data_IF_492726756389
#
_entry.id   IF_492726756389
#
_cell.length_a   1.000
_cell.length_b   1.000
_cell.length_c   1.000
_cell.angle_alpha   90.00
_cell.angle_beta   90.00
_cell.angle_gamma   90.00
#
_symmetry.space_group_name_H-M   'P 1'
#
loop_
_entity.id
_entity.type
_entity.pdbx_description
1 polymer ?
2 non-polymer ?
3 water ?
#
# COMPACT_ATOMS: atom_id res chain seq x y z
N UNK A 8 -9.50 -11.20 6.17
CA UNK A 8 -8.98 -11.93 5.00
C UNK A 8 -7.73 -11.26 4.47
N UNK A 9 -7.84 -10.00 4.00
CA UNK A 9 -6.70 -9.39 3.31
C UNK A 9 -5.88 -8.44 4.18
N UNK A 10 -4.57 -8.39 3.93
CA UNK A 10 -3.70 -7.39 4.56
C UNK A 10 -3.86 -6.09 3.79
N UNK A 11 -4.24 -5.03 4.48
CA UNK A 11 -4.41 -3.73 3.86
C UNK A 11 -3.25 -2.84 4.30
N UNK A 12 -2.52 -2.28 3.32
CA UNK A 12 -1.49 -1.27 3.55
C UNK A 12 -2.06 0.08 3.13
N UNK A 13 -2.11 1.01 4.07
CA UNK A 13 -2.82 2.29 3.93
C UNK A 13 -1.79 3.40 3.87
N UNK A 14 -1.63 3.99 2.68
CA UNK A 14 -0.68 5.06 2.43
C UNK A 14 -1.43 6.38 2.30
N UNK A 15 -1.04 7.38 3.08
CA UNK A 15 -1.72 8.68 3.03
C UNK A 15 -0.70 9.80 3.01
N UNK A 16 -1.11 10.94 2.47
CA UNK A 16 -0.27 12.12 2.37
C UNK A 16 -0.83 13.10 1.37
N UNK A 17 -0.14 14.23 1.26
CA UNK A 17 -0.59 15.33 0.42
C UNK A 17 -0.43 15.00 -1.06
N UNK A 18 -1.19 15.71 -1.89
CA UNK A 18 -1.20 15.46 -3.33
C UNK A 18 0.19 15.68 -3.91
N UNK A 19 0.63 14.72 -4.73
CA UNK A 19 1.96 14.79 -5.30
C UNK A 19 3.07 14.64 -4.29
N UNK A 20 2.76 14.13 -3.10
CA UNK A 20 3.74 13.95 -2.05
C UNK A 20 4.51 12.66 -2.13
N UNK A 21 4.11 11.75 -3.00
CA UNK A 21 4.79 10.48 -3.20
C UNK A 21 3.96 9.26 -2.88
N UNK A 22 2.74 9.40 -2.37
CA UNK A 22 1.96 8.22 -1.98
C UNK A 22 1.62 7.37 -3.20
N UNK A 23 1.35 8.00 -4.34
CA UNK A 23 0.96 7.26 -5.52
C UNK A 23 2.14 6.46 -6.07
N UNK A 24 3.26 7.15 -6.31
CA UNK A 24 4.46 6.44 -6.75
C UNK A 24 4.80 5.29 -5.81
N UNK A 25 4.72 5.52 -4.49
CA UNK A 25 5.06 4.50 -3.51
C UNK A 25 4.12 3.31 -3.61
N UNK A 26 2.81 3.56 -3.79
CA UNK A 26 1.88 2.46 -3.95
C UNK A 26 2.28 1.55 -5.10
N UNK A 27 2.69 2.13 -6.22
CA UNK A 27 3.10 1.32 -7.36
C UNK A 27 4.43 0.62 -7.07
N UNK A 28 5.38 1.34 -6.47
CA UNK A 28 6.66 0.73 -6.14
C UNK A 28 6.45 -0.46 -5.21
N UNK A 29 5.70 -0.25 -4.12
CA UNK A 29 5.36 -1.34 -3.22
C UNK A 29 4.65 -2.46 -3.96
N UNK A 30 3.68 -2.13 -4.81
CA UNK A 30 2.97 -3.14 -5.57
C UNK A 30 3.93 -4.00 -6.40
N UNK A 31 4.83 -3.37 -7.17
CA UNK A 31 5.74 -4.16 -8.00
C UNK A 31 6.76 -4.92 -7.17
N UNK A 32 7.19 -4.36 -6.03
CA UNK A 32 8.11 -5.10 -5.18
C UNK A 32 7.43 -6.30 -4.56
N UNK A 33 6.15 -6.18 -4.21
CA UNK A 33 5.39 -7.35 -3.78
C UNK A 33 5.37 -8.40 -4.89
N UNK A 34 5.09 -7.96 -6.12
CA UNK A 34 5.02 -8.90 -7.23
C UNK A 34 6.36 -9.59 -7.47
N UNK A 35 7.46 -8.82 -7.44
CA UNK A 35 8.78 -9.43 -7.60
C UNK A 35 9.05 -10.42 -6.48
N UNK A 36 8.70 -10.07 -5.25
CA UNK A 36 8.96 -10.97 -4.13
C UNK A 36 8.35 -12.35 -4.40
N UNK A 37 7.13 -12.37 -4.94
CA UNK A 37 6.40 -13.61 -5.15
C UNK A 37 6.58 -14.20 -6.55
N UNK A 38 7.58 -13.74 -7.30
CA UNK A 38 7.88 -14.34 -8.60
C UNK A 38 6.80 -14.20 -9.65
N UNK A 39 6.29 -12.99 -9.83
CA UNK A 39 5.06 -12.74 -10.59
C UNK A 39 5.26 -11.45 -11.37
N UNK A 40 4.60 -11.38 -12.52
CA UNK A 40 4.81 -10.26 -13.43
C UNK A 40 4.01 -9.05 -12.95
N UNK A 41 4.66 -7.92 -12.63
CA UNK A 41 3.90 -6.78 -12.08
C UNK A 41 2.86 -6.20 -13.03
N UNK A 42 3.19 -6.02 -14.30
CA UNK A 42 2.24 -5.41 -15.22
C UNK A 42 0.95 -6.21 -15.34
N UNK A 43 0.96 -7.50 -14.98
CA UNK A 43 -0.25 -8.32 -15.03
C UNK A 43 -0.90 -8.50 -13.66
N UNK A 44 -0.26 -8.04 -12.58
CA UNK A 44 -0.72 -8.34 -11.23
C UNK A 44 -0.87 -7.09 -10.37
N UNK A 45 -1.25 -5.98 -10.97
CA UNK A 45 -1.60 -4.77 -10.25
C UNK A 45 -2.94 -4.28 -10.79
N UNK A 46 -3.98 -4.35 -9.95
CA UNK A 46 -5.33 -3.87 -10.28
C UNK A 46 -5.52 -2.56 -9.53
N UNK A 47 -5.53 -1.44 -10.26
CA UNK A 47 -5.57 -0.11 -9.66
C UNK A 47 -6.71 0.70 -10.25
N UNK A 48 -7.57 1.22 -9.38
CA UNK A 48 -8.73 2.00 -9.77
C UNK A 48 -9.06 2.98 -8.63
N UNK A 49 -9.63 4.14 -8.95
CA UNK A 49 -10.16 5.01 -7.88
C UNK A 49 -11.28 4.31 -7.11
N UNK A 50 -11.37 4.65 -5.81
CA UNK A 50 -12.38 4.04 -4.94
C UNK A 50 -13.76 4.23 -5.55
N UNK A 51 -14.58 3.19 -5.49
CA UNK A 51 -15.91 3.23 -6.06
C UNK A 51 -16.66 1.94 -5.76
N UNK A 52 -18.00 2.01 -5.72
CA UNK A 52 -18.77 0.83 -5.29
C UNK A 52 -18.57 -0.34 -6.24
N UNK A 53 -18.40 -0.09 -7.53
CA UNK A 53 -18.15 -1.16 -8.50
C UNK A 53 -16.68 -1.47 -8.67
N UNK A 54 -15.87 -1.28 -7.62
CA UNK A 54 -14.42 -1.42 -7.75
C UNK A 54 -14.04 -2.84 -8.13
N UNK A 55 -14.72 -3.83 -7.58
CA UNK A 55 -14.30 -5.21 -7.76
C UNK A 55 -14.76 -5.82 -9.06
N UNK A 56 -15.62 -5.13 -9.82
CA UNK A 56 -16.24 -5.75 -10.98
C UNK A 56 -15.20 -6.16 -12.02
N UNK A 57 -14.29 -5.24 -12.34
CA UNK A 57 -13.25 -5.49 -13.31
C UNK A 57 -12.11 -6.33 -12.81
N UNK A 58 -12.19 -6.83 -11.58
CA UNK A 58 -11.07 -7.56 -11.01
C UNK A 58 -10.99 -8.97 -11.58
N UNK A 59 -9.76 -9.44 -11.81
CA UNK A 59 -9.55 -10.75 -12.42
C UNK A 59 -8.33 -11.44 -11.84
N UNK A 60 -8.10 -11.30 -10.54
CA UNK A 60 -7.15 -12.14 -9.86
C UNK A 60 -5.76 -11.58 -9.73
N UNK A 61 -5.60 -10.27 -9.90
CA UNK A 61 -4.27 -9.69 -9.78
C UNK A 61 -3.77 -9.80 -8.34
N UNK A 62 -2.48 -10.08 -8.20
CA UNK A 62 -1.92 -10.31 -6.86
C UNK A 62 -2.10 -9.09 -5.96
N UNK A 63 -1.97 -7.90 -6.52
CA UNK A 63 -2.00 -6.66 -5.75
C UNK A 63 -3.11 -5.76 -6.28
N UNK A 64 -3.90 -5.22 -5.35
CA UNK A 64 -4.96 -4.26 -5.67
C UNK A 64 -4.62 -2.93 -5.03
N UNK A 65 -4.83 -1.84 -5.78
CA UNK A 65 -4.64 -0.49 -5.28
C UNK A 65 -6.00 0.21 -5.36
N UNK A 66 -6.41 0.82 -4.26
CA UNK A 66 -7.66 1.56 -4.18
C UNK A 66 -7.31 3.03 -4.01
N UNK A 67 -7.57 3.84 -5.02
CA UNK A 67 -6.95 5.16 -5.10
C UNK A 67 -7.84 6.29 -4.58
N UNK A 68 -7.18 7.38 -4.19
CA UNK A 68 -7.85 8.66 -3.93
C UNK A 68 -9.11 8.49 -3.08
N UNK A 69 -8.95 7.81 -1.94
CA UNK A 69 -10.02 7.74 -0.95
C UNK A 69 -10.21 9.14 -0.41
N UNK A 70 -11.17 9.88 -0.96
CA UNK A 70 -11.40 11.24 -0.52
C UNK A 70 -12.28 11.32 0.71
N UNK A 75 -15.58 15.20 0.00
CA UNK A 75 -16.31 14.05 -0.54
C UNK A 75 -15.99 12.79 0.25
N UNK A 76 -16.94 12.35 1.07
CA UNK A 76 -16.72 11.22 1.97
C UNK A 76 -16.75 9.92 1.17
N UNK A 77 -15.58 9.31 0.99
CA UNK A 77 -15.47 8.02 0.32
C UNK A 77 -15.11 6.88 1.26
N UNK A 78 -15.01 7.15 2.57
CA UNK A 78 -14.45 6.17 3.49
C UNK A 78 -15.42 5.02 3.76
N UNK A 79 -16.72 5.32 3.86
CA UNK A 79 -17.70 4.25 4.01
C UNK A 79 -17.66 3.31 2.81
N UNK A 80 -17.57 3.86 1.59
CA UNK A 80 -17.46 3.04 0.40
C UNK A 80 -16.24 2.13 0.47
N UNK A 81 -15.08 2.69 0.83
CA UNK A 81 -13.86 1.89 0.90
C UNK A 81 -13.94 0.83 1.97
N UNK A 82 -14.60 1.12 3.09
CA UNK A 82 -14.76 0.11 4.13
C UNK A 82 -15.54 -1.09 3.60
N UNK A 83 -16.57 -0.84 2.78
CA UNK A 83 -17.29 -1.94 2.15
C UNK A 83 -16.36 -2.76 1.26
N UNK A 84 -15.57 -2.09 0.43
CA UNK A 84 -14.71 -2.79 -0.52
C UNK A 84 -13.83 -3.80 0.20
N UNK A 85 -13.22 -3.39 1.32
CA UNK A 85 -12.34 -4.30 2.05
C UNK A 85 -13.13 -5.47 2.60
N UNK A 86 -14.23 -5.19 3.30
CA UNK A 86 -15.02 -6.25 3.91
C UNK A 86 -15.53 -7.22 2.87
N UNK A 87 -15.79 -6.76 1.64
CA UNK A 87 -16.31 -7.62 0.62
C UNK A 87 -15.32 -7.94 -0.48
N UNK A 88 -14.07 -8.22 -0.10
CA UNK A 88 -13.04 -8.50 -1.09
C UNK A 88 -13.20 -9.91 -1.64
N UNK A 89 -13.00 -10.10 -2.94
CA UNK A 89 -13.08 -11.45 -3.51
C UNK A 89 -11.77 -12.22 -3.30
N UNK A 90 -11.77 -13.47 -3.73
CA UNK A 90 -10.64 -14.36 -3.59
C UNK A 90 -9.80 -14.37 -4.87
N UNK A 91 -8.62 -15.00 -4.77
CA UNK A 91 -7.67 -15.12 -5.85
C UNK A 91 -7.57 -16.59 -6.26
N UNK A 92 -6.43 -16.99 -6.84
CA UNK A 92 -6.22 -18.38 -7.19
C UNK A 92 -4.73 -18.70 -7.30
N UNK A 93 -4.06 -18.79 -6.16
CA UNK A 93 -2.64 -19.14 -6.14
C UNK A 93 -2.47 -20.60 -6.59
N UNK A 105 -4.64 -16.57 -0.87
CA UNK A 105 -5.90 -16.62 -1.61
C UNK A 105 -6.65 -15.30 -1.52
N UNK A 106 -6.03 -14.32 -0.88
CA UNK A 106 -6.49 -12.94 -0.91
C UNK A 106 -5.46 -12.06 -1.61
N UNK A 107 -5.90 -11.05 -2.36
CA UNK A 107 -4.92 -10.09 -2.90
C UNK A 107 -4.43 -9.15 -1.80
N UNK A 108 -3.17 -8.72 -1.92
CA UNK A 108 -2.72 -7.57 -1.15
C UNK A 108 -3.56 -6.36 -1.55
N UNK A 109 -3.90 -5.52 -0.58
CA UNK A 109 -4.64 -4.29 -0.84
C UNK A 109 -3.79 -3.11 -0.37
N UNK A 110 -3.53 -2.20 -1.29
CA UNK A 110 -2.90 -0.91 -1.00
C UNK A 110 -3.95 0.17 -1.23
N UNK A 111 -4.20 0.98 -0.21
CA UNK A 111 -5.11 2.12 -0.29
C UNK A 111 -4.32 3.40 -0.17
N UNK A 112 -4.70 4.41 -0.96
CA UNK A 112 -4.09 5.73 -0.89
C UNK A 112 -5.18 6.74 -0.53
N UNK A 113 -4.76 7.87 0.03
CA UNK A 113 -5.71 8.82 0.62
C UNK A 113 -4.96 10.06 1.03
N UNK A 114 -5.70 11.16 1.13
CA UNK A 114 -5.13 12.42 1.59
C UNK A 114 -4.78 12.34 3.07
N UNK A 115 -5.63 11.67 3.86
CA UNK A 115 -5.47 11.65 5.30
C UNK A 115 -5.55 10.21 5.82
N UNK A 116 -5.23 10.05 7.11
CA UNK A 116 -5.32 8.77 7.78
C UNK A 116 -6.77 8.46 8.14
N UNK A 117 -6.96 7.53 9.06
CA UNK A 117 -8.24 7.29 9.72
C UNK A 117 -9.44 7.51 8.81
N UNK A 131 -9.25 -0.81 11.99
CA UNK A 131 -9.82 -1.56 13.09
C UNK A 131 -9.44 -3.04 13.03
N UNK A 132 -8.78 -3.42 11.94
CA UNK A 132 -8.36 -4.80 11.72
C UNK A 132 -6.84 -4.84 11.62
N UNK A 133 -6.29 -5.83 10.93
CA UNK A 133 -4.84 -5.89 10.77
C UNK A 133 -4.45 -5.03 9.58
N UNK A 134 -3.75 -3.93 9.83
CA UNK A 134 -3.41 -3.02 8.75
C UNK A 134 -2.12 -2.29 9.07
N UNK A 135 -1.55 -1.69 8.02
CA UNK A 135 -0.37 -0.85 8.12
C UNK A 135 -0.75 0.55 7.63
N UNK A 136 -0.58 1.55 8.49
CA UNK A 136 -0.83 2.95 8.15
C UNK A 136 0.52 3.63 7.96
N UNK A 137 0.74 4.25 6.79
CA UNK A 137 2.02 4.83 6.44
C UNK A 137 1.81 6.21 5.86
N UNK A 138 2.34 7.24 6.52
CA UNK A 138 2.36 8.58 5.95
C UNK A 138 3.49 8.68 4.94
N UNK A 139 3.21 9.28 3.79
CA UNK A 139 4.18 9.41 2.70
C UNK A 139 4.35 10.88 2.37
N UNK A 140 5.57 11.38 2.47
CA UNK A 140 5.91 12.73 2.07
C UNK A 140 7.31 12.73 1.47
N UNK A 141 7.68 13.78 0.74
CA UNK A 141 9.02 13.81 0.15
C UNK A 141 10.08 13.93 1.23
N UNK A 142 11.19 13.21 1.02
CA UNK A 142 12.39 13.45 1.81
C UNK A 142 12.85 14.89 1.59
N UNK A 143 13.36 15.51 2.66
CA UNK A 143 13.65 16.95 2.61
C UNK A 143 14.41 17.31 1.34
N UNK A 144 15.43 16.52 0.99
CA UNK A 144 16.25 16.90 -0.15
C UNK A 144 15.45 16.91 -1.43
N UNK A 145 14.36 16.14 -1.48
CA UNK A 145 13.60 15.95 -2.71
C UNK A 145 12.24 16.65 -2.70
N UNK A 146 11.96 17.44 -1.67
CA UNK A 146 10.79 18.31 -1.69
C UNK A 146 11.00 19.44 -2.68
N UNK A 147 10.12 19.55 -3.66
CA UNK A 147 10.16 20.68 -4.58
C UNK A 147 10.22 21.98 -3.79
N UNK A 148 11.00 22.98 -4.23
CA UNK A 148 11.01 24.25 -3.51
C UNK A 148 9.76 25.08 -3.77
N UNK A 149 9.28 25.06 -5.02
CA UNK A 149 8.13 25.88 -5.37
C UNK A 149 6.87 25.38 -4.69
N UNK A 150 6.61 24.08 -4.78
CA UNK A 150 5.51 23.42 -4.10
C UNK A 150 6.08 22.31 -3.23
N UNK A 151 5.31 21.88 -2.24
CA UNK A 151 5.84 20.90 -1.30
C UNK A 151 5.61 19.48 -1.82
N UNK A 152 5.69 19.32 -3.14
CA UNK A 152 5.51 18.03 -3.79
C UNK A 152 6.84 17.34 -4.03
N UNK A 153 6.79 16.12 -4.54
CA UNK A 153 7.99 15.31 -4.73
C UNK A 153 8.68 15.66 -6.04
N UNK A 154 9.98 15.92 -5.97
CA UNK A 154 10.81 16.25 -7.15
C UNK A 154 11.27 14.93 -7.77
N UNK A 155 10.48 14.44 -8.73
CA UNK A 155 10.75 13.12 -9.29
C UNK A 155 11.96 13.16 -10.22
N UNK A 156 12.17 14.27 -10.92
CA UNK A 156 13.36 14.39 -11.75
C UNK A 156 14.62 14.28 -10.92
N UNK A 157 14.68 15.00 -9.79
CA UNK A 157 15.86 14.97 -8.92
C UNK A 157 16.05 13.59 -8.30
N UNK A 158 14.96 12.96 -7.86
CA UNK A 158 15.05 11.60 -7.35
C UNK A 158 15.59 10.64 -8.41
N UNK A 159 15.15 10.81 -9.66
CA UNK A 159 15.67 10.00 -10.76
C UNK A 159 17.18 10.14 -10.87
N UNK A 160 17.67 11.37 -11.00
CA UNK A 160 19.11 11.57 -11.21
C UNK A 160 19.92 11.14 -9.99
N UNK A 161 19.31 11.14 -8.81
CA UNK A 161 19.98 10.76 -7.58
C UNK A 161 19.79 9.29 -7.25
N UNK A 162 19.28 8.49 -8.18
CA UNK A 162 19.14 7.05 -8.00
C UNK A 162 18.36 6.76 -6.72
N UNK A 163 17.31 7.55 -6.49
CA UNK A 163 16.48 7.43 -5.30
C UNK A 163 15.10 6.88 -5.61
N UNK A 164 14.87 6.38 -6.81
CA UNK A 164 13.60 5.78 -7.17
C UNK A 164 13.60 4.27 -6.89
N UNK A 165 14.69 3.60 -7.26
CA UNK A 165 14.80 2.15 -7.09
C UNK A 165 14.36 1.71 -5.69
N UNK A 166 14.84 2.39 -4.66
CA UNK A 166 14.50 2.06 -3.29
C UNK A 166 13.54 3.06 -2.67
N UNK A 167 13.08 4.05 -3.42
CA UNK A 167 12.19 5.09 -2.92
C UNK A 167 12.74 5.76 -1.66
N UNK A 168 14.07 5.91 -1.60
CA UNK A 168 14.70 6.76 -0.60
C UNK A 168 14.38 8.23 -0.80
N UNK A 169 13.81 8.61 -1.95
CA UNK A 169 13.39 9.98 -2.17
C UNK A 169 12.20 10.36 -1.30
N UNK A 170 11.66 9.43 -0.54
CA UNK A 170 10.38 9.59 0.15
C UNK A 170 10.58 9.24 1.61
N UNK A 171 9.93 9.98 2.49
CA UNK A 171 9.84 9.60 3.89
C UNK A 171 8.59 8.76 4.09
N UNK A 172 8.75 7.55 4.62
CA UNK A 172 7.64 6.71 5.06
C UNK A 172 7.58 6.70 6.57
N UNK A 173 6.47 7.16 7.14
CA UNK A 173 6.32 7.33 8.58
C UNK A 173 5.23 6.39 9.05
N UNK A 174 5.62 5.40 9.84
CA UNK A 174 4.76 4.33 10.32
C UNK A 174 4.97 4.15 11.81
N UNK A 175 3.88 4.21 12.56
CA UNK A 175 3.90 4.12 14.01
C UNK A 175 4.95 5.05 14.61
N UNK A 176 4.96 6.28 14.11
CA UNK A 176 5.73 7.35 14.70
C UNK A 176 7.13 7.53 14.16
N UNK A 177 7.68 6.52 13.49
CA UNK A 177 9.08 6.54 13.09
C UNK A 177 9.23 6.33 11.60
N UNK A 178 10.36 6.82 11.08
CA UNK A 178 10.70 6.65 9.67
C UNK A 178 10.99 5.19 9.37
N UNK A 179 10.62 4.76 8.17
CA UNK A 179 10.80 3.37 7.76
C UNK A 179 11.09 3.37 6.26
N UNK A 180 11.84 2.36 5.82
CA UNK A 180 12.18 2.23 4.42
C UNK A 180 11.15 1.40 3.69
N UNK A 181 11.10 1.56 2.37
CA UNK A 181 10.18 0.77 1.56
C UNK A 181 10.43 -0.72 1.75
N UNK A 182 11.70 -1.13 1.79
CA UNK A 182 12.02 -2.55 1.97
C UNK A 182 11.60 -3.05 3.35
N UNK A 183 11.75 -2.22 4.38
CA UNK A 183 11.23 -2.57 5.71
C UNK A 183 9.73 -2.83 5.64
N UNK A 184 8.98 -1.90 5.05
CA UNK A 184 7.54 -2.06 4.92
C UNK A 184 7.21 -3.34 4.16
N UNK A 185 7.82 -3.52 2.98
CA UNK A 185 7.62 -4.75 2.24
C UNK A 185 7.87 -5.96 3.12
N UNK A 186 9.03 -5.97 3.79
CA UNK A 186 9.40 -7.13 4.59
C UNK A 186 8.37 -7.39 5.69
N UNK A 187 7.87 -6.31 6.32
CA UNK A 187 6.86 -6.46 7.37
C UNK A 187 5.58 -7.04 6.82
N UNK A 188 5.10 -6.51 5.69
CA UNK A 188 3.89 -7.04 5.08
C UNK A 188 4.05 -8.51 4.73
N UNK A 189 5.16 -8.87 4.07
CA UNK A 189 5.37 -10.25 3.63
C UNK A 189 5.43 -11.18 4.82
N UNK A 190 6.08 -10.75 5.91
CA UNK A 190 6.18 -11.61 7.08
C UNK A 190 4.82 -11.84 7.73
N UNK A 191 4.03 -10.78 7.95
CA UNK A 191 2.71 -10.99 8.54
C UNK A 191 1.80 -11.81 7.63
N UNK A 192 2.07 -11.84 6.32
CA UNK A 192 1.35 -12.76 5.45
C UNK A 192 1.80 -14.19 5.71
N UNK A 193 3.11 -14.39 5.86
CA UNK A 193 3.64 -15.71 6.19
C UNK A 193 3.10 -16.18 7.53
N UNK A 194 3.00 -15.26 8.50
CA UNK A 194 2.40 -15.60 9.78
C UNK A 194 0.98 -16.11 9.58
N UNK A 195 0.18 -15.37 8.81
CA UNK A 195 -1.19 -15.78 8.51
C UNK A 195 -1.24 -16.93 7.50
N UNK A 196 -0.15 -17.19 6.77
CA UNK A 196 -0.13 -18.37 5.91
C UNK A 196 -0.32 -19.64 6.74
N UNK A 197 0.38 -19.75 7.87
CA UNK A 197 -0.03 -20.67 8.91
C UNK A 197 -1.49 -20.36 9.28
N UNK A 198 -2.18 -21.37 9.82
CA UNK A 198 -3.55 -21.14 10.29
C UNK A 198 -3.53 -21.03 11.82
N UNK A 199 -3.00 -19.89 12.27
CA UNK A 199 -2.77 -19.63 13.68
C UNK A 199 -3.72 -18.61 14.28
N UNK A 200 -4.38 -17.78 13.47
CA UNK A 200 -5.09 -16.63 14.00
C UNK A 200 -6.01 -17.00 15.15
N UNK A 201 -6.69 -18.13 15.05
CA UNK A 201 -7.49 -18.62 16.17
C UNK A 201 -6.64 -18.75 17.43
N UNK A 202 -5.54 -19.49 17.34
CA UNK A 202 -4.70 -19.70 18.52
C UNK A 202 -4.13 -18.39 19.04
N UNK A 203 -3.71 -17.50 18.14
CA UNK A 203 -3.13 -16.24 18.57
C UNK A 203 -4.12 -15.42 19.38
N UNK A 204 -5.39 -15.43 18.95
CA UNK A 204 -6.44 -14.85 19.78
C UNK A 204 -6.39 -15.44 21.18
N UNK A 205 -6.44 -16.78 21.26
CA UNK A 205 -6.36 -17.47 22.54
C UNK A 205 -5.09 -17.07 23.30
N UNK A 206 -3.93 -17.22 22.67
CA UNK A 206 -2.67 -16.89 23.33
C UNK A 206 -2.62 -15.43 23.77
N UNK A 207 -3.42 -14.55 23.16
CA UNK A 207 -3.37 -13.14 23.48
C UNK A 207 -4.25 -12.77 24.67
N UNK A 208 -5.19 -13.63 25.06
CA UNK A 208 -5.99 -13.39 26.25
C UNK A 208 -5.10 -13.52 27.49
#
# INVERSE_FOLDING_TARGET
QAMVTRCEPVVCYLYGKRGGGKSLTSIALATKICKHYGVEPEKNIYTKPVASDYWDGYSGQLVCIIDDIGQNTTDEDWSDFCQLVSGCPMRLNMASLEEKGRHFSSPFIIATSNWSNPSPKTVYVKEAIDRRLHFKVEVKPASFFKNPHNDMLNVNLAKTNDAIKDMSCVDLIMDGHNVSLMDLLSSLVMTVEIRKQNMTEFMELWSQ
#
